data_IF_294782670868
#
_entry.id   IF_294782670868
#
_cell.length_a   1.000
_cell.length_b   1.000
_cell.length_c   1.000
_cell.angle_alpha   90.00
_cell.angle_beta   90.00
_cell.angle_gamma   90.00
#
_symmetry.space_group_name_H-M   'P 1'
#
loop_
_entity.id
_entity.type
_entity.pdbx_description
1 polymer ?
#
# COMPACT_ATOMS: atom_id res chain seq x y z
N UNK A 1 -43.32 3.64 7.95
CA UNK A 1 -43.23 2.22 7.66
C UNK A 1 -41.68 1.51 6.70
N UNK A 2 -40.63 2.77 6.36
CA UNK A 2 -39.43 2.75 6.31
C UNK A 2 -38.85 2.20 7.17
N UNK A 3 -38.70 2.34 8.39
CA UNK A 3 -38.35 1.92 9.88
C UNK A 3 -38.52 0.33 10.08
N UNK A 4 -39.18 -0.19 9.85
CA UNK A 4 -39.53 -1.82 10.28
C UNK A 4 -38.91 -2.89 9.38
N UNK A 5 -38.22 -2.40 7.49
CA UNK A 5 -37.38 -3.03 6.78
C UNK A 5 -35.98 -3.10 7.18
N UNK A 6 -35.45 -1.56 7.28
CA UNK A 6 -33.83 -1.51 7.88
C UNK A 6 -33.79 -2.11 9.18
N UNK A 7 -34.45 -2.44 10.24
CA UNK A 7 -34.01 -2.85 11.28
C UNK A 7 -34.39 -4.81 11.40
N UNK A 8 -35.06 -5.14 10.08
CA UNK A 8 -34.70 -6.87 9.86
C UNK A 8 -33.49 -7.01 9.53
N UNK A 9 -32.72 -6.62 8.08
CA UNK A 9 -31.98 -6.96 7.43
C UNK A 9 -30.84 -7.21 8.46
N UNK A 10 -30.36 -6.19 9.66
CA UNK A 10 -29.37 -6.01 10.44
C UNK A 10 -29.32 -7.43 11.95
N UNK A 11 -30.67 -8.30 11.93
CA UNK A 11 -30.24 -9.49 12.75
C UNK A 11 -29.97 -10.31 12.22
N UNK A 12 -29.97 -10.46 11.07
CA UNK A 12 -29.28 -11.28 10.59
C UNK A 12 -28.21 -12.14 10.91
N UNK A 13 -28.14 -13.08 11.97
CA UNK A 13 -26.63 -13.43 12.11
C UNK A 13 -26.09 -14.45 11.22
N UNK A 14 -26.79 -14.90 10.37
CA UNK A 14 -26.38 -15.80 8.74
C UNK A 14 -25.22 -15.03 8.28
N UNK A 15 -25.38 -14.06 7.73
CA UNK A 15 -24.15 -12.77 7.60
C UNK A 15 -22.74 -13.03 7.88
N UNK A 16 -23.00 -12.64 9.28
CA UNK A 16 -21.62 -12.95 10.06
C UNK A 16 -21.11 -14.44 9.85
N UNK A 17 -21.72 -15.70 10.39
CA UNK A 17 -20.95 -16.67 10.30
C UNK A 17 -20.47 -17.32 9.05
N UNK A 18 -21.50 -16.88 7.70
CA UNK A 18 -20.58 -17.29 6.55
C UNK A 18 -19.77 -16.37 6.63
N UNK A 19 -19.45 -15.00 6.56
CA UNK A 19 -18.55 -14.48 6.55
C UNK A 19 -17.11 -15.00 7.39
N UNK A 20 -17.32 -15.36 8.86
CA UNK A 20 -16.42 -16.10 9.54
C UNK A 20 -16.28 -17.32 8.92
N UNK A 21 -17.01 -18.60 8.05
CA UNK A 21 -16.67 -19.46 7.88
C UNK A 21 -16.05 -19.34 6.40
N UNK A 22 -16.33 -18.23 5.32
CA UNK A 22 -15.80 -17.59 4.61
C UNK A 22 -14.15 -17.50 4.71
N UNK A 23 -13.59 -16.53 6.29
CA UNK A 23 -12.49 -16.31 6.14
C UNK A 23 -11.66 -17.40 6.48
N UNK A 24 -12.39 -18.23 7.06
CA UNK A 24 -11.66 -19.37 7.91
C UNK A 24 -10.80 -20.32 6.87
N UNK A 25 -12.27 -20.63 5.43
CA UNK A 25 -11.58 -21.12 4.64
C UNK A 25 -10.85 -20.63 3.88
N UNK A 26 -10.43 -19.38 3.48
CA UNK A 26 -9.48 -18.61 2.68
C UNK A 26 -8.35 -19.05 3.04
N UNK A 27 -7.81 -19.24 4.87
CA UNK A 27 -6.68 -19.81 5.25
C UNK A 27 -6.07 -19.34 6.40
N UNK A 28 -7.37 -18.18 7.15
CA UNK A 28 -7.16 -17.13 7.87
C UNK A 28 -6.26 -17.97 9.34
N UNK A 29 -5.52 -17.92 10.15
CA UNK A 29 -5.44 -18.27 11.09
C UNK A 29 -6.55 -18.62 12.38
N UNK A 30 -6.56 -19.37 13.11
CA UNK A 30 -7.51 -20.00 13.95
C UNK A 30 -8.15 -18.86 14.93
N UNK A 31 -7.11 -18.11 15.17
CA UNK A 31 -6.47 -17.13 16.45
C UNK A 31 -7.92 -16.03 15.93
N UNK A 32 -7.21 -15.09 14.63
CA UNK A 32 -8.06 -14.28 13.14
C UNK A 32 -9.63 -14.44 13.64
N UNK A 33 -9.95 -16.05 13.29
CA UNK A 33 -11.88 -15.89 13.55
C UNK A 33 -12.02 -16.07 14.52
N UNK A 34 -11.50 -16.37 15.60
CA UNK A 34 -11.54 -16.27 17.37
C UNK A 34 -12.05 -14.83 17.66
N UNK A 35 -10.93 -13.96 17.15
CA UNK A 35 -10.88 -12.86 17.60
C UNK A 35 -11.96 -11.82 17.15
N UNK A 36 -12.58 -12.22 15.66
CA UNK A 36 -13.72 -11.44 14.60
C UNK A 36 -14.62 -12.03 15.51
N UNK A 37 -15.35 -13.89 15.80
CA UNK A 37 -16.11 -13.90 16.49
C UNK A 37 -16.63 -13.56 18.18
N UNK A 38 -15.31 -12.73 18.82
CA UNK A 38 -15.58 -11.78 19.97
C UNK A 38 -15.74 -10.96 20.01
N UNK A 39 -15.38 -10.18 19.29
CA UNK A 39 -15.72 -8.94 18.53
C UNK A 39 -17.54 -8.69 17.96
N UNK A 40 -17.86 -10.13 17.79
CA UNK A 40 -19.39 -9.57 16.83
C UNK A 40 -19.90 -10.56 18.04
N UNK A 41 -19.74 -11.26 18.68
CA UNK A 41 -20.55 -10.94 20.49
C UNK A 41 -20.35 -9.94 21.21
N UNK A 42 -19.51 -8.92 21.27
CA UNK A 42 -19.45 -7.98 22.16
C UNK A 42 -20.21 -6.93 21.51
N UNK A 43 -20.32 -7.00 19.84
CA UNK A 43 -21.00 -6.02 19.15
C UNK A 43 -22.51 -5.97 19.43
N UNK A 44 -23.20 -7.77 19.54
CA UNK A 44 -24.66 -8.06 19.68
C UNK A 44 -24.94 -7.97 21.62
N UNK A 45 -23.90 -7.54 22.28
CA UNK A 45 -24.17 -7.65 23.68
C UNK A 45 -23.79 -6.22 23.71
N UNK A 46 -22.96 -5.38 23.18
CA UNK A 46 -23.53 -3.64 22.97
C UNK A 46 -24.62 -3.18 22.49
N UNK A 47 -25.22 -3.70 21.65
CA UNK A 47 -26.63 -3.71 20.81
C UNK A 47 -27.92 -4.05 21.74
N UNK A 48 -27.82 -4.80 22.06
CA UNK A 48 -28.54 -5.41 23.27
C UNK A 48 -28.83 -4.31 24.94
N UNK A 49 -27.47 -3.80 25.36
CA UNK A 49 -27.75 -3.12 26.59
C UNK A 49 -27.53 -1.68 25.92
N UNK A 50 -28.24 -1.63 24.51
CA UNK A 50 -28.04 0.16 24.38
C UNK A 50 -27.25 1.29 24.44
N UNK A 51 -25.86 0.30 24.49
CA UNK A 51 -24.60 1.18 24.60
C UNK A 51 -23.86 1.65 23.22
N UNK A 52 -24.48 1.17 21.80
CA UNK A 52 -24.45 1.76 21.07
C UNK A 52 -24.80 2.69 20.62
N UNK A 53 -26.30 3.00 21.19
CA UNK A 53 -26.98 4.07 20.99
C UNK A 53 -26.49 5.66 21.74
N UNK A 54 -25.79 5.08 22.95
CA UNK A 54 -25.11 6.21 23.82
C UNK A 54 -23.85 6.88 22.92
N UNK A 55 -23.16 5.86 22.18
CA UNK A 55 -22.08 6.34 21.38
C UNK A 55 -22.13 6.95 19.62
N UNK A 56 -23.62 7.28 19.66
CA UNK A 56 -24.06 7.09 18.43
C UNK A 56 -23.72 6.45 17.09
N UNK A 57 -23.35 5.10 17.42
CA UNK A 57 -22.82 4.14 16.91
C UNK A 57 -24.24 3.09 16.60
N UNK A 58 -23.87 2.40 14.94
CA UNK A 58 -24.58 1.28 14.31
C UNK A 58 -24.02 0.39 14.17
N UNK A 59 -24.46 -0.82 13.63
CA UNK A 59 -23.95 -2.10 13.46
C UNK A 59 -24.60 -1.89 11.61
N UNK A 60 -23.13 -2.59 10.94
CA UNK A 60 -23.42 -2.38 9.52
C UNK A 60 -22.94 -3.81 9.14
N UNK A 61 -23.55 -4.47 8.25
CA UNK A 61 -23.24 -5.78 7.60
C UNK A 61 -23.84 -6.99 8.77
N UNK A 62 -24.18 -6.81 9.98
CA UNK A 62 -23.84 -7.40 10.95
C UNK A 62 -22.64 -7.51 12.15
N UNK A 63 -21.39 -7.33 11.23
CA UNK A 63 -19.60 -7.31 12.20
C UNK A 63 -19.45 -5.90 12.14
N UNK A 64 -19.58 -5.03 11.15
CA UNK A 64 -18.79 -3.78 11.77
C UNK A 64 -19.57 -2.72 11.81
N UNK A 65 -18.74 -2.23 13.04
CA UNK A 65 -18.95 -1.19 14.23
C UNK A 65 -19.48 0.13 12.95
N UNK A 66 -20.18 1.12 13.17
CA UNK A 66 -20.38 2.34 12.08
C UNK A 66 -20.26 3.36 13.38
N UNK A 67 -19.71 4.20 13.55
CA UNK A 67 -18.88 5.34 15.04
C UNK A 67 -19.18 6.70 14.34
N UNK A 68 -20.79 7.71 14.22
CA UNK A 68 -20.67 8.33 14.18
C UNK A 68 -20.27 9.81 14.50
N UNK A 69 -19.68 10.46 14.08
CA UNK A 69 -19.40 12.12 14.80
C UNK A 69 -19.52 13.36 14.01
N UNK A 70 -19.67 14.34 14.64
CA UNK A 70 -19.62 15.74 14.18
C UNK A 70 -18.28 16.47 14.16
N UNK A 71 -17.78 15.84 14.79
CA UNK A 71 -15.82 16.65 15.42
C UNK A 71 -15.85 16.73 13.87
N UNK A 72 -14.82 17.35 13.37
CA UNK A 72 -14.27 18.01 12.16
C UNK A 72 -15.25 19.20 11.29
N UNK A 73 -16.46 18.74 11.21
CA UNK A 73 -17.59 19.61 10.35
C UNK A 73 -17.07 20.72 10.77
N UNK A 74 -16.43 21.51 11.56
CA UNK A 74 -16.09 22.96 11.00
C UNK A 74 -14.50 23.18 10.41
N UNK A 75 -13.72 22.06 10.50
CA UNK A 75 -12.47 22.08 9.66
C UNK A 75 -12.89 21.93 8.33
N UNK A 76 -14.05 20.86 7.86
CA UNK A 76 -14.77 20.41 6.47
C UNK A 76 -15.35 21.70 6.29
N UNK A 77 -16.12 22.69 6.58
CA UNK A 77 -16.53 23.95 6.50
C UNK A 77 -15.89 25.06 5.70
N UNK A 78 -14.44 25.28 6.73
CA UNK A 78 -13.46 26.15 6.20
C UNK A 78 -13.05 25.58 5.33
N UNK A 79 -12.39 24.50 4.73
CA UNK A 79 -11.95 24.12 3.71
C UNK A 79 -12.79 23.94 2.25
N UNK A 80 -13.85 23.63 2.69
CA UNK A 80 -15.06 23.88 1.64
C UNK A 80 -15.68 25.53 0.94
N UNK A 81 -15.09 26.22 1.72
CA UNK A 81 -15.11 27.39 1.57
C UNK A 81 -14.84 27.91 -0.35
N UNK A 82 -13.84 27.78 -0.30
CA UNK A 82 -13.88 28.12 -1.89
C UNK A 82 -13.96 27.22 -2.75
N UNK A 83 -15.45 26.90 -3.12
CA UNK A 83 -16.27 26.69 -3.68
C UNK A 83 -16.14 26.47 -5.42
N UNK A 84 -15.90 27.72 -6.28
CA UNK A 84 -15.03 27.51 -6.72
C UNK A 84 -14.27 26.61 -7.32
N UNK A 85 -13.39 26.45 -6.70
CA UNK A 85 -12.41 25.80 -6.64
C UNK A 85 -12.48 24.61 -6.24
N UNK A 86 -13.38 24.22 -5.42
CA UNK A 86 -13.77 22.53 -5.25
C UNK A 86 -14.72 22.23 -6.65
N UNK A 87 -15.47 22.96 -7.08
CA UNK A 87 -16.38 22.28 -8.37
C UNK A 87 -15.20 22.40 -9.29
N UNK A 88 -14.35 23.50 -9.72
CA UNK A 88 -13.27 23.13 -10.80
C UNK A 88 -12.18 21.24 -10.26
N UNK A 89 -12.27 21.07 -9.17
CA UNK A 89 -11.45 20.45 -8.97
C UNK A 89 -12.21 18.51 -8.96
N UNK A 90 -14.00 18.88 -8.88
CA UNK A 90 -14.81 17.48 -9.28
C UNK A 90 -14.75 17.95 -10.80
N UNK A 91 -14.85 18.48 -11.31
CA UNK A 91 -14.78 18.67 -12.83
C UNK A 91 -13.54 17.80 -13.75
N UNK A 92 -12.11 17.96 -13.09
CA UNK A 92 -10.89 17.27 -13.29
C UNK A 92 -11.07 16.16 -12.86
N UNK A 93 -11.77 15.78 -11.90
CA UNK A 93 -11.93 14.04 -10.82
C UNK A 93 -12.44 13.44 -11.44
N UNK A 94 -13.56 13.91 -12.39
CA UNK A 94 -14.85 13.22 -13.36
C UNK A 94 -14.23 12.66 -14.92
N UNK A 95 -12.85 12.98 -15.22
CA UNK A 95 -11.96 13.15 -16.47
C UNK A 95 -10.61 12.52 -15.81
N UNK A 96 -10.55 12.84 -14.54
CA UNK A 96 -9.06 11.49 -14.08
C UNK A 96 -9.92 10.07 -13.76
N UNK A 97 -10.98 10.24 -12.92
CA UNK A 97 -11.48 9.11 -12.94
C UNK A 97 -12.06 8.18 -13.96
N UNK A 98 -12.59 8.63 -15.34
CA UNK A 98 -12.89 8.36 -16.72
C UNK A 98 -11.01 7.51 -17.39
N UNK A 99 -10.49 8.65 -17.27
CA UNK A 99 -8.76 7.79 -17.74
C UNK A 99 -8.46 6.99 -17.01
N UNK A 100 -8.28 6.86 -15.86
CA UNK A 100 -8.27 5.88 -14.74
C UNK A 100 -9.04 4.33 -15.26
N UNK A 101 -10.67 4.68 -15.25
CA UNK A 101 -10.94 3.52 -15.70
C UNK A 101 -10.97 3.01 -16.78
N UNK A 102 -10.53 3.62 -17.94
CA UNK A 102 -10.41 3.36 -19.20
C UNK A 102 -8.89 2.38 -19.46
N UNK A 103 -7.83 3.07 -18.66
CA UNK A 103 -6.93 2.36 -18.55
C UNK A 103 -6.35 1.09 -17.67
N UNK A 104 -7.39 1.13 -16.71
CA UNK A 104 -7.49 -0.54 -15.57
C UNK A 104 -8.00 -1.16 -16.85
N UNK A 105 -9.10 -0.80 -17.43
CA UNK A 105 -9.94 -1.94 -18.11
C UNK A 105 -8.95 -2.34 -19.48
N UNK A 106 -8.46 -1.56 -19.74
CA UNK A 106 -7.84 -1.70 -21.13
C UNK A 106 -6.16 -2.77 -20.39
N UNK A 107 -5.59 -2.54 -19.32
CA UNK A 107 -4.66 -3.21 -18.70
C UNK A 107 -5.51 -4.46 -18.11
N UNK A 108 -6.52 -4.83 -18.03
CA UNK A 108 -6.87 -6.06 -17.75
C UNK A 108 -7.41 -6.79 -18.65
N UNK A 109 -7.53 -6.06 -19.78
CA UNK A 109 -7.76 -7.18 -20.91
C UNK A 109 -6.55 -7.37 -21.64
N UNK A 110 -5.66 -6.59 -21.66
CA UNK A 110 -3.97 -6.94 -22.38
C UNK A 110 -3.71 -8.21 -21.36
N UNK A 111 -3.53 -8.15 -20.29
CA UNK A 111 -3.39 -9.38 -18.99
C UNK A 111 -4.04 -10.25 -19.25
N UNK A 112 -5.14 -10.17 -19.57
CA UNK A 112 -5.91 -11.21 -19.84
C UNK A 112 -5.36 -12.15 -20.86
N UNK A 113 -5.42 -11.13 -22.43
CA UNK A 113 -4.79 -12.20 -23.59
C UNK A 113 -3.72 -12.24 -23.50
N UNK A 114 -2.43 -11.57 -22.75
CA UNK A 114 -0.93 -12.51 -22.13
C UNK A 114 -1.43 -13.45 -21.54
N UNK A 115 -2.06 -13.82 -20.82
CA UNK A 115 -2.59 -14.97 -20.19
C UNK A 115 -2.94 -16.06 -20.48
N UNK A 116 -3.89 -15.82 -21.61
CA UNK A 116 -4.19 -16.92 -22.77
C UNK A 116 -3.15 -17.28 -23.66
N UNK A 117 -2.32 -16.25 -24.12
CA UNK A 117 -1.36 -16.77 -25.01
C UNK A 117 0.52 -17.33 -24.14
N UNK A 118 0.56 -16.82 -23.21
CA UNK A 118 1.80 -17.51 -22.10
C UNK A 118 1.18 -17.94 -20.81
N UNK A 119 0.27 -18.76 -20.29
CA UNK A 119 -0.24 -19.09 -19.10
C UNK A 119 1.19 -19.15 -18.16
N UNK A 120 1.07 -18.67 -16.44
CA UNK A 120 2.05 -18.57 -15.93
C UNK A 120 2.11 -19.84 -15.57
N UNK A 121 3.18 -20.17 -15.32
CA UNK A 121 3.70 -21.91 -14.84
C UNK A 121 3.47 -22.00 -13.33
N UNK A 122 3.24 -21.14 -12.53
CA UNK A 122 2.86 -21.26 -11.20
C UNK A 122 1.55 -20.61 -11.06
N UNK A 123 0.57 -20.89 -10.13
CA UNK A 123 -0.30 -20.33 -9.66
C UNK A 123 0.11 -19.19 -8.67
N UNK A 124 -0.52 -18.15 -8.22
CA UNK A 124 -0.64 -16.96 -7.87
C UNK A 124 -1.21 -17.70 -6.60
N UNK A 125 -0.46 -17.72 -5.05
CA UNK A 125 -1.07 -17.64 -3.95
C UNK A 125 -2.40 -17.35 -3.42
N UNK A 126 -3.57 -18.11 -3.12
CA UNK A 126 -4.97 -17.18 -2.61
C UNK A 126 -4.84 -15.54 -1.90
N UNK A 127 -3.67 -16.05 -0.92
CA UNK A 127 -3.29 -14.35 0.42
C UNK A 127 -2.77 -13.49 -0.25
N UNK A 128 -1.90 -13.53 -1.86
CA UNK A 128 -1.13 -13.02 -2.56
C UNK A 128 -2.42 -12.17 -3.77
N UNK A 129 -3.65 -12.44 -4.22
CA UNK A 129 -4.15 -12.15 -5.07
C UNK A 129 -5.00 -10.72 -4.21
N UNK A 130 -4.82 -10.20 -2.68
CA UNK A 130 -5.07 -9.32 -1.94
C UNK A 130 -4.39 -8.77 -1.67
N UNK A 131 -4.17 -7.52 -2.20
CA UNK A 131 -3.44 -6.34 -1.42
C UNK A 131 -3.50 -6.15 -0.04
N UNK A 132 -3.31 -7.03 1.43
CA UNK A 132 -3.67 -7.25 2.85
C UNK A 132 -2.78 -7.62 3.32
N UNK A 133 -2.10 -5.73 3.90
CA UNK A 133 -1.11 -5.90 5.05
C UNK A 133 -1.24 -6.83 5.90
N UNK A 134 0.34 -6.92 6.25
CA UNK A 134 0.63 -8.39 7.02
C UNK A 134 -0.11 -9.92 6.64
N UNK A 135 -0.66 -9.72 5.48
CA UNK A 135 -1.22 -11.40 5.03
C UNK A 135 -0.58 -11.50 3.79
N UNK A 136 -0.53 -10.53 2.89
CA UNK A 136 0.58 -10.53 1.61
C UNK A 136 2.03 -10.99 2.01
N UNK A 137 2.84 -11.72 1.21
CA UNK A 137 3.62 -12.32 1.63
C UNK A 137 4.54 -10.97 1.60
N UNK A 138 4.41 -9.69 0.54
CA UNK A 138 5.19 -9.05 0.07
C UNK A 138 4.82 -7.85 0.95
N UNK A 139 3.69 -7.51 1.25
CA UNK A 139 2.98 -6.37 2.19
C UNK A 139 3.54 -6.35 3.68
N UNK A 140 4.63 -5.94 4.28
CA UNK A 140 4.51 -5.65 5.52
C UNK A 140 3.32 -4.96 6.24
N UNK A 141 3.00 -5.34 7.31
CA UNK A 141 1.84 -4.58 8.13
C UNK A 141 1.53 -3.01 8.38
N UNK A 142 2.53 -2.74 8.68
CA UNK A 142 2.46 -1.29 9.69
C UNK A 142 2.27 0.16 8.62
N UNK A 143 3.32 -0.15 7.48
CA UNK A 143 3.66 1.27 6.59
C UNK A 143 2.49 1.36 5.72
N UNK A 144 1.79 -0.09 5.52
CA UNK A 144 0.68 -0.22 4.59
C UNK A 144 -0.50 0.45 5.23
N UNK A 145 -0.67 -0.45 5.84
CA UNK A 145 -1.87 -0.02 7.30
C UNK A 145 -1.90 1.45 7.07
N UNK A 146 -0.95 2.17 7.91
CA UNK A 146 -0.90 3.56 7.86
C UNK A 146 -1.49 4.31 6.72
N UNK A 147 -1.00 3.72 5.50
CA UNK A 147 -1.28 4.83 4.55
C UNK A 147 -2.47 4.50 3.73
N UNK A 148 -3.12 3.13 3.87
CA UNK A 148 -4.69 2.66 3.87
C UNK A 148 -5.46 3.56 4.91
N UNK A 149 -5.26 4.00 6.22
CA UNK A 149 -5.86 4.90 7.36
C UNK A 149 -6.12 6.06 6.71
N UNK A 150 -4.57 6.29 6.49
CA UNK A 150 -4.73 8.22 5.68
C UNK A 150 -5.31 8.25 4.65
N UNK A 151 -5.12 7.02 3.65
CA UNK A 151 -6.23 7.44 2.28
C UNK A 151 -7.66 7.44 2.43
N UNK A 152 -7.97 6.30 3.36
CA UNK A 152 -9.58 6.44 3.46
C UNK A 152 -10.00 7.62 4.01
N UNK A 153 -9.33 8.17 4.69
CA UNK A 153 -9.72 9.60 5.79
C UNK A 153 -9.57 10.70 4.62
N UNK A 154 -8.65 10.82 3.84
CA UNK A 154 -8.54 11.81 2.84
C UNK A 154 -9.61 11.57 1.65
N UNK A 155 -9.84 10.43 1.44
CA UNK A 155 -10.81 10.06 0.13
C UNK A 155 -12.00 10.19 0.81
N UNK A 156 -12.93 10.18 2.00
CA UNK A 156 -14.05 10.64 2.61
C UNK A 156 -14.16 11.92 3.02
N UNK A 157 -13.26 12.35 3.14
CA UNK A 157 -13.42 14.43 3.70
C UNK A 157 -13.40 15.03 2.22
N UNK A 158 -13.41 14.46 1.02
CA UNK A 158 -13.05 14.80 -0.14
C UNK A 158 -14.75 14.33 -1.14
N UNK A 159 -15.16 13.86 -0.83
CA UNK A 159 -16.51 13.38 -0.81
C UNK A 159 -16.98 14.37 0.01
N UNK A 160 -17.13 14.56 1.32
CA UNK A 160 -17.65 15.85 2.12
C UNK A 160 -17.61 17.31 1.95
N UNK A 161 -16.74 17.23 1.50
CA UNK A 161 -15.97 18.72 0.72
C UNK A 161 -16.80 19.28 -0.64
N UNK A 162 -16.74 18.46 -1.67
CA UNK A 162 -17.70 18.47 -2.29
C UNK A 162 -18.87 18.41 -2.39
N UNK A 163 -19.16 17.23 -1.29
CA UNK A 163 -21.10 17.60 -1.31
C UNK A 163 -21.44 18.94 -0.56
N UNK A 164 -20.67 19.77 0.72
CA UNK A 164 -20.44 21.56 1.27
C UNK A 164 -20.17 22.26 0.26
N UNK A 165 -19.54 21.92 -1.34
CA UNK A 165 -19.31 23.02 -2.32
C UNK A 165 -20.22 22.92 -3.13
N UNK A 166 -21.14 22.08 -2.92
CA UNK A 166 -22.42 22.00 -3.66
C UNK A 166 -23.46 22.39 -3.37
N UNK A 167 -23.12 22.63 -1.85
CA UNK A 167 -24.59 23.03 -0.99
C UNK A 167 -25.27 21.83 -0.58
N UNK A 168 -24.75 20.82 -0.79
CA UNK A 168 -25.11 19.72 0.25
C UNK A 168 -25.28 19.89 1.31
N UNK A 169 -25.97 19.22 2.30
CA UNK A 169 -25.66 19.44 3.48
C UNK A 169 -24.83 17.74 4.43
N UNK A 170 -24.36 17.65 5.00
CA UNK A 170 -23.70 16.70 5.71
C UNK A 170 -24.35 16.25 6.81
N UNK A 171 -24.45 15.42 6.87
CA UNK A 171 -25.12 14.97 8.49
C UNK A 171 -24.57 14.85 9.16
N UNK A 172 -23.30 13.73 9.08
CA UNK A 172 -22.12 13.22 9.74
C UNK A 172 -21.29 12.36 9.31
N UNK A 173 -19.90 12.99 9.63
CA UNK A 173 -19.21 11.72 9.53
C UNK A 173 -18.78 10.45 9.93
N UNK A 174 -17.98 9.80 9.91
CA UNK A 174 -18.08 8.00 10.69
C UNK A 174 -17.05 7.63 10.13
N UNK A 175 -16.33 6.72 11.46
CA UNK A 175 -15.74 5.63 11.10
C UNK A 175 -16.01 3.81 11.06
N UNK A 176 -15.69 3.64 9.69
CA UNK A 176 -16.40 2.18 9.89
C UNK A 176 -14.91 1.35 10.43
N UNK A 177 -15.44 0.45 11.62
CA UNK A 177 -14.46 -0.32 12.62
C UNK A 177 -14.81 -1.85 12.19
N UNK A 178 -13.48 -2.85 12.10
CA UNK A 178 -13.92 -3.76 12.26
C UNK A 178 -13.24 -4.64 14.02
N UNK A 179 -13.11 -5.00 14.59
CA UNK A 179 -12.48 -5.12 15.79
C UNK A 179 -12.03 -4.19 15.93
N UNK A 180 -10.12 -3.88 16.63
CA UNK A 180 -9.79 -2.87 17.17
C UNK A 180 -9.33 -2.21 15.43
N UNK A 181 -9.57 -2.57 14.73
CA UNK A 181 -8.89 -1.80 13.31
C UNK A 181 -10.14 -1.07 12.59
N UNK A 182 -9.89 -0.06 12.32
CA UNK A 182 -10.58 1.19 11.06
C UNK A 182 -10.31 0.49 9.85
N UNK A 183 -10.93 -0.11 9.01
CA UNK A 183 -11.36 -0.32 8.33
C UNK A 183 -11.85 0.37 6.96
N UNK A 184 -12.32 1.64 7.66
CA UNK A 184 -12.83 2.75 6.77
C UNK A 184 -13.63 3.97 7.13
N UNK A 185 -13.77 4.94 6.66
CA UNK A 185 -14.61 6.18 7.30
C UNK A 185 -15.81 6.21 6.06
N UNK A 186 -16.39 7.14 6.81
CA UNK A 186 -17.76 7.73 5.61
C UNK A 186 -18.26 9.18 5.89
N UNK A 187 -18.14 9.67 4.59
CA UNK A 187 -19.04 10.97 4.56
C UNK A 187 -20.49 11.06 4.66
N UNK A 188 -21.51 11.76 5.37
CA UNK A 188 -23.17 11.23 5.29
C UNK A 188 -23.20 12.53 4.38
N UNK A 189 -23.55 12.58 3.55
CA UNK A 189 -24.75 13.78 2.70
C UNK A 189 -25.99 13.53 3.12
N UNK A 190 -26.97 14.13 2.99
CA UNK A 190 -28.41 14.44 3.15
C UNK A 190 -28.76 13.58 1.74
N UNK A 191 -29.38 12.10 1.99
CA UNK A 191 -29.65 11.59 1.16
C UNK A 191 -30.71 12.64 -0.31
N UNK A 192 -31.59 12.95 0.51
CA UNK A 192 -32.98 14.00 -0.21
C UNK A 192 -32.49 14.86 -1.32
N UNK A 193 -30.77 15.79 -0.62
CA UNK A 193 -30.39 16.58 -0.96
C UNK A 193 -29.72 15.98 -2.26
N UNK A 194 -29.21 14.63 -2.05
CA UNK A 194 -28.10 13.95 -3.09
C UNK A 194 -29.11 13.35 -4.25
N UNK A 195 -30.03 12.99 -4.03
CA UNK A 195 -30.97 12.58 -4.57
C UNK A 195 -31.63 13.89 -5.61
N UNK A 196 -32.16 14.73 -5.35
CA UNK A 196 -32.18 16.04 -5.91
C UNK A 196 -31.35 16.67 -6.73
N UNK A 197 -29.70 16.66 -6.42
CA UNK A 197 -28.73 17.10 -7.08
C UNK A 197 -28.63 16.57 -8.23
N UNK A 198 -28.00 17.82 -9.67
CA UNK A 198 -27.52 18.00 -10.87
C UNK A 198 -27.10 16.60 -10.83
N UNK A 199 -27.38 15.76 -12.07
CA UNK A 199 -26.08 14.51 -12.61
C UNK A 199 -24.94 14.14 -12.43
N UNK A 200 -24.27 15.83 -12.80
CA UNK A 200 -23.39 16.29 -13.22
C UNK A 200 -22.61 16.63 -11.35
N UNK A 201 -23.13 17.15 -10.76
CA UNK A 201 -22.69 17.35 -8.90
C UNK A 201 -23.10 16.20 -8.05
N UNK A 202 -23.35 15.03 -8.50
CA UNK A 202 -23.36 13.97 -7.92
C UNK A 202 -22.20 13.17 -8.78
N UNK A 203 -22.08 13.19 -10.02
CA UNK A 203 -20.66 12.72 -10.48
C UNK A 203 -19.50 13.25 -9.82
N UNK A 204 -19.39 14.33 -9.79
CA UNK A 204 -18.32 15.49 -9.29
C UNK A 204 -17.84 14.45 -7.95
N UNK A 205 -18.88 14.93 -6.85
CA UNK A 205 -18.60 14.13 -5.62
C UNK A 205 -18.56 12.24 -5.57
N UNK A 206 -18.75 11.65 -6.15
CA UNK A 206 -18.38 10.68 -6.38
C UNK A 206 -16.96 10.37 -7.39
N UNK A 207 -16.38 10.86 -7.85
CA UNK A 207 -15.07 11.32 -8.39
C UNK A 207 -14.14 11.94 -7.74
N UNK A 208 -14.28 12.56 -6.76
CA UNK A 208 -13.93 13.31 -5.64
C UNK A 208 -12.97 12.34 -4.95
N UNK A 209 -13.10 11.28 -4.25
CA UNK A 209 -12.75 10.65 -3.33
C UNK A 209 -11.45 9.92 -4.00
N UNK A 210 -11.58 8.90 -5.10
CA UNK A 210 -10.61 8.51 -5.64
C UNK A 210 -9.50 9.34 -5.86
N UNK A 211 -9.92 10.82 -6.84
CA UNK A 211 -9.17 11.77 -7.76
C UNK A 211 -8.22 12.20 -6.15
N UNK A 212 -8.68 12.38 -5.31
CA UNK A 212 -7.67 12.75 -4.23
C UNK A 212 -6.49 11.91 -3.86
N UNK A 213 -7.27 10.70 -3.70
CA UNK A 213 -6.17 10.12 -3.31
C UNK A 213 -4.63 9.29 -4.29
N UNK A 214 -5.27 9.52 -5.75
CA UNK A 214 -4.17 9.55 -6.94
C UNK A 214 -3.45 11.05 -7.26
N UNK A 215 -4.01 12.27 -6.50
CA UNK A 215 -3.73 13.18 -6.43
C UNK A 215 -2.69 13.54 -5.11
N UNK A 216 -2.87 12.70 -3.86
CA UNK A 216 -1.94 13.37 -3.20
C UNK A 216 -1.03 11.59 -3.06
N UNK A 217 -1.09 10.87 -4.09
CA UNK A 217 -0.43 9.71 -4.49
C UNK A 217 0.99 10.33 -5.04
N UNK A 218 0.70 11.02 -6.07
CA UNK A 218 1.62 12.01 -7.19
C UNK A 218 2.58 12.81 -6.32
N UNK A 219 1.98 13.70 -5.56
CA UNK A 219 2.50 14.67 -4.35
C UNK A 219 3.20 13.87 -3.90
N UNK A 220 3.09 12.84 -2.97
CA UNK A 220 3.78 12.06 -2.13
C UNK A 220 4.99 11.42 -3.12
N UNK A 221 4.64 11.25 -4.23
CA UNK A 221 5.59 10.44 -5.25
C UNK A 221 7.35 11.56 -5.36
N UNK A 222 6.64 12.64 -6.05
CA UNK A 222 7.26 13.96 -6.01
C UNK A 222 7.93 14.22 -5.36
N UNK A 223 8.01 14.05 -3.90
CA UNK A 223 8.38 14.40 -2.84
C UNK A 223 9.38 13.62 -2.06
N UNK A 224 9.39 12.45 -2.44
CA UNK A 224 10.24 11.14 -2.35
C UNK A 224 11.38 10.99 -3.20
N UNK A 225 10.59 11.32 -4.58
CA UNK A 225 11.38 11.34 -5.57
C UNK A 225 12.72 12.65 -5.42
N UNK A 226 11.70 13.84 -4.54
CA UNK A 226 12.80 14.83 -4.43
C UNK A 226 14.00 14.60 -3.36
N UNK A 227 13.66 14.05 -2.37
CA UNK A 227 14.17 14.11 -1.08
C UNK A 227 15.41 13.15 -1.55
N UNK A 228 14.92 11.86 -2.11
CA UNK A 228 15.68 10.68 -3.06
C UNK A 228 16.79 11.02 -3.79
N UNK A 229 16.53 12.20 -4.45
CA UNK A 229 17.67 12.76 -5.60
C UNK A 229 18.26 14.05 -4.52
N UNK A 230 17.85 14.63 -3.46
CA UNK A 230 18.86 15.53 -2.74
C UNK A 230 19.53 14.64 -1.78
N UNK A 231 19.72 13.39 -1.46
CA UNK A 231 20.21 12.43 -0.67
C UNK A 231 21.65 12.21 -1.31
N UNK A 232 22.99 12.63 -1.28
CA UNK A 232 24.18 12.12 -1.68
C UNK A 232 24.73 11.13 -0.60
N UNK A 233 25.37 10.01 -1.49
CA UNK A 233 25.73 8.99 -0.83
C UNK A 233 27.09 9.53 0.19
N UNK A 234 27.23 9.69 1.67
CA UNK A 234 28.07 9.81 2.08
C UNK A 234 29.40 9.68 1.88
N UNK A 235 29.85 8.79 1.11
CA UNK A 235 31.04 8.28 0.72
C UNK A 235 30.52 7.26 -0.62
N UNK A 236 31.72 8.05 -1.66
CA UNK A 236 31.76 7.63 -3.12
C UNK A 236 32.08 6.58 -3.12
N UNK A 237 31.19 5.69 -4.35
CA UNK A 237 31.80 4.29 -4.10
C UNK A 237 30.71 3.38 -4.96
N UNK A 238 30.75 2.32 -4.89
CA UNK A 238 29.23 1.23 -5.19
C UNK A 238 29.10 0.42 -3.75
N UNK A 239 27.95 0.03 -3.68
CA UNK A 239 27.29 -0.30 -2.72
C UNK A 239 26.72 -1.98 -2.63
N UNK A 240 27.25 -2.71 -2.43
CA UNK A 240 27.07 -4.07 -2.57
C UNK A 240 25.45 -4.52 -1.42
N UNK A 241 24.49 -4.31 -2.45
CA UNK A 241 22.81 -4.62 -1.69
C UNK A 241 22.84 -5.74 -1.07
N UNK A 242 23.19 -6.74 -2.40
CA UNK A 242 23.44 -8.30 -1.94
C UNK A 242 24.41 -9.38 -2.56
N UNK A 243 24.83 -10.20 -2.03
CA UNK A 243 26.03 -10.97 -2.08
C UNK A 243 25.33 -12.33 -2.77
N UNK A 244 25.96 -12.44 -4.09
CA UNK A 244 25.78 -14.06 -4.49
C UNK A 244 26.43 -15.53 -3.40
N UNK A 245 25.44 -16.09 -2.95
CA UNK A 245 25.93 -17.50 -2.22
C UNK A 245 26.82 -17.82 -3.19
N UNK A 246 27.86 -18.64 -2.47
CA UNK A 246 29.06 -19.18 -2.94
C UNK A 246 29.79 -18.58 -4.13
N UNK A 247 29.38 -17.32 -4.09
CA UNK A 247 30.50 -16.46 -5.27
C UNK A 247 31.52 -15.87 -4.06
N UNK A 248 32.67 -15.68 -5.18
CA UNK A 248 33.77 -15.28 -4.55
C UNK A 248 33.84 -13.74 -3.77
N UNK A 249 32.78 -12.78 -3.69
CA UNK A 249 32.64 -11.87 -3.14
C UNK A 249 32.14 -12.46 -1.54
N UNK A 250 31.18 -13.28 -1.58
CA UNK A 250 30.91 -14.01 -0.27
C UNK A 250 31.95 -14.55 0.64
N UNK A 251 32.86 -15.14 0.09
CA UNK A 251 34.55 -16.07 0.33
C UNK A 251 35.44 -14.91 0.52
N UNK A 252 35.42 -13.91 -0.12
CA UNK A 252 36.43 -13.22 0.56
C UNK A 252 35.98 -12.11 1.60
N UNK A 253 34.79 -12.53 1.92
CA UNK A 253 34.17 -12.11 3.38
C UNK A 253 33.27 -10.72 2.79
N UNK A 254 32.76 -10.13 1.70
CA UNK A 254 32.50 -8.82 1.43
C UNK A 254 31.08 -8.76 2.30
N UNK A 255 29.99 -7.62 3.05
CA UNK A 255 29.10 -7.89 3.46
C UNK A 255 28.08 -7.23 2.94
N UNK A 256 26.79 -7.27 2.58
CA UNK A 256 25.53 -6.59 2.17
C UNK A 256 25.45 -5.33 3.15
N UNK A 257 25.53 -4.30 1.80
CA UNK A 257 25.54 -2.47 2.46
C UNK A 257 27.25 -2.29 2.50
N UNK A 258 27.82 -2.82 2.38
CA UNK A 258 29.37 -2.32 2.67
C UNK A 258 29.63 -1.58 1.10
N UNK A 259 30.56 -0.62 1.08
CA UNK A 259 30.98 0.40 -0.08
C UNK A 259 32.18 -0.17 -0.43
N UNK A 260 32.08 -0.39 -1.63
CA UNK A 260 33.66 -0.55 -2.81
C UNK A 260 33.90 0.84 -2.86
N UNK A 261 35.59 1.05 -2.80
CA UNK A 261 35.78 2.32 -3.18
C UNK A 261 37.00 2.39 -4.19
N UNK A 262 37.70 1.08 -3.79
CA UNK A 262 38.87 0.67 -5.08
C UNK A 262 38.61 -0.60 -5.54
N UNK A 263 39.20 -0.57 -6.83
CA UNK A 263 39.57 -1.77 -7.26
C UNK A 263 41.11 -2.19 -7.70
N UNK A 264 41.94 -2.54 -7.36
CA UNK A 264 43.00 -2.56 -7.10
C UNK A 264 43.72 -1.27 -7.33
N UNK A 265 43.69 -0.33 -6.27
CA UNK A 265 44.34 1.05 -6.29
C UNK A 265 42.96 1.75 -7.08
N UNK A 266 42.35 1.60 -7.96
CA UNK A 266 41.78 2.47 -8.66
C UNK A 266 40.24 2.90 -8.01
N UNK A 267 40.39 4.33 -7.98
CA UNK A 267 39.06 5.15 -7.35
C UNK A 267 38.26 4.37 -8.24
N UNK A 268 36.76 4.36 -6.76
CA UNK A 268 35.62 3.84 -7.45
C UNK A 268 34.92 4.79 -7.11
N UNK A 269 34.46 5.43 -7.89
CA UNK A 269 32.99 6.97 -7.36
C UNK A 269 31.72 6.61 -7.82
N UNK A 270 31.48 5.65 -8.81
CA UNK A 270 30.03 5.48 -9.35
C UNK A 270 30.27 4.03 -9.70
N UNK A 271 28.48 3.78 -10.01
CA UNK A 271 28.44 2.06 -11.10
C UNK A 271 29.19 2.12 -12.07
N UNK A 272 29.87 3.38 -13.36
CA UNK A 272 30.03 3.36 -14.41
C UNK A 272 31.60 3.13 -14.35
N UNK A 273 32.35 3.62 -12.98
CA UNK A 273 33.56 3.29 -12.97
C UNK A 273 33.80 1.72 -12.35
N UNK A 274 33.13 1.29 -11.70
CA UNK A 274 33.12 -0.20 -11.02
C UNK A 274 33.04 -0.82 -12.48
N UNK A 275 31.95 -0.49 -13.33
CA UNK A 275 31.35 -1.62 -14.01
C UNK A 275 33.15 -1.94 -15.66
N UNK A 276 33.39 -0.47 -15.57
CA UNK A 276 35.20 -0.49 -16.26
C UNK A 276 35.42 -1.34 -15.38
N UNK A 277 36.26 -1.18 -14.57
CA UNK A 277 37.18 -1.93 -13.69
C UNK A 277 36.96 -3.25 -13.86
N UNK A 278 35.63 -3.89 -13.30
CA UNK A 278 35.06 -5.02 -13.26
C UNK A 278 34.90 -5.51 -14.78
N UNK A 279 35.02 -5.03 -15.86
CA UNK A 279 34.88 -5.64 -17.43
C UNK A 279 36.54 -5.60 -17.62
N UNK A 280 37.78 -5.25 -17.02
CA UNK A 280 38.71 -5.30 -17.60
C UNK A 280 39.38 -7.00 -16.74
N UNK A 281 38.62 -7.60 -15.76
CA UNK A 281 38.94 -8.32 -14.96
C UNK A 281 38.61 -9.73 -15.69
N UNK A 282 39.11 -11.03 -15.92
CA UNK A 282 38.71 -12.52 -16.35
C UNK A 282 38.50 -13.27 -15.43
N UNK A 283 37.45 -14.22 -14.88
CA UNK A 283 37.46 -15.61 -14.52
C UNK A 283 38.40 -16.15 -14.14
N UNK A 284 38.59 -16.24 -12.80
CA UNK A 284 39.69 -16.88 -12.17
C UNK A 284 40.71 -15.62 -11.45
N UNK A 285 41.15 -14.57 -12.18
CA UNK A 285 41.35 -12.97 -11.27
C UNK A 285 41.30 -12.44 -10.19
N UNK A 286 42.29 -12.24 -9.46
CA UNK A 286 42.02 -11.68 -8.55
C UNK A 286 42.45 -10.56 -8.31
N UNK A 287 41.36 -9.88 -7.82
CA UNK A 287 41.19 -8.61 -7.48
C UNK A 287 41.58 -7.73 -5.90
N UNK A 288 42.12 -7.21 -5.58
CA UNK A 288 42.02 -6.54 -4.30
C UNK A 288 40.56 -5.45 -4.50
N UNK A 289 39.82 -5.30 -3.20
CA UNK A 289 38.79 -4.41 -3.33
C UNK A 289 38.67 -3.95 -1.34
N UNK A 290 39.03 -2.61 -1.59
CA UNK A 290 38.73 -1.32 -0.67
C UNK A 290 37.29 -1.23 -0.09
N UNK A 291 36.58 -1.77 1.10
CA UNK A 291 35.36 -1.67 1.81
C UNK A 291 35.85 -0.73 2.21
N UNK A 292 34.56 0.13 2.74
CA UNK A 292 33.79 0.80 4.06
C UNK A 292 33.18 0.36 4.44
N UNK A 293 33.10 -0.14 5.77
CA UNK A 293 32.19 -0.69 6.71
C UNK A 293 31.77 0.61 7.79
N UNK A 294 30.69 0.58 7.86
CA UNK A 294 29.93 1.31 8.92
C UNK A 294 29.90 0.63 10.27
N UNK A 295 29.99 0.57 11.27
CA UNK A 295 30.25 0.07 12.20
C UNK A 295 28.94 0.58 13.35
N UNK A 296 28.08 -0.35 13.55
CA UNK A 296 26.49 0.11 14.10
C UNK A 296 26.74 0.53 15.71
N UNK A 297 27.79 0.02 16.25
CA UNK A 297 28.08 0.37 17.71
C UNK A 297 28.65 1.82 17.90
N UNK A 298 29.67 2.37 16.95
CA UNK A 298 30.03 3.25 17.13
C UNK A 298 29.98 4.33 15.87
N UNK A 299 29.05 4.05 15.17
CA UNK A 299 28.53 5.09 14.17
C UNK A 299 29.96 5.41 13.22
N UNK A 300 31.21 4.96 13.05
CA UNK A 300 32.43 5.11 12.67
C UNK A 300 32.61 4.33 11.56
N UNK A 301 33.06 4.65 10.32
CA UNK A 301 33.47 4.39 9.37
C UNK A 301 34.65 3.91 9.51
N UNK A 302 34.99 2.30 9.21
CA UNK A 302 36.20 1.64 8.84
C UNK A 302 36.43 1.23 7.50
N UNK A 303 37.70 1.29 6.77
CA UNK A 303 37.73 1.07 5.67
C UNK A 303 38.80 -0.42 5.62
N UNK A 304 38.50 -1.72 5.17
CA UNK A 304 39.27 -2.94 5.31
C UNK A 304 39.88 -3.24 3.24
N UNK A 305 40.29 -3.63 3.20
CA UNK A 305 41.00 -4.41 1.96
C UNK A 305 40.51 -6.21 1.77
N UNK A 306 40.06 -6.70 0.84
CA UNK A 306 39.25 -7.84 0.74
C UNK A 306 40.39 -8.51 -0.55
N UNK A 307 40.32 -9.56 -0.54
CA UNK A 307 41.06 -10.52 -1.70
C UNK A 307 40.10 -11.28 -2.12
N UNK A 308 39.23 -10.65 -3.62
CA UNK A 308 38.66 -11.49 -4.34
C UNK A 308 38.47 -11.91 -5.52
N UNK A 309 38.25 -13.56 -5.30
CA UNK A 309 38.73 -13.97 -6.99
C UNK A 309 37.49 -14.09 -7.80
N UNK A 310 37.38 -13.39 -8.96
CA UNK A 310 36.53 -13.23 -9.72
C UNK A 310 36.04 -14.76 -9.74
N UNK A 311 34.75 -14.82 -10.21
CA UNK A 311 33.95 -16.17 -10.57
C UNK A 311 33.73 -16.18 -12.05
N UNK A 312 32.96 -17.11 -12.46
CA UNK A 312 33.10 -17.32 -14.13
C UNK A 312 31.47 -17.25 -13.70
N UNK A 313 30.52 -16.12 -14.17
CA UNK A 313 29.39 -15.66 -14.44
C UNK A 313 28.31 -16.74 -15.06
N UNK A 314 29.03 -17.37 -16.14
CA UNK A 314 28.40 -18.08 -17.03
C UNK A 314 28.59 -19.54 -16.06
N UNK A 315 29.52 -19.87 -15.55
CA UNK A 315 29.86 -21.50 -15.07
C UNK A 315 29.30 -21.42 -13.31
N UNK A 316 28.81 -20.10 -12.67
CA UNK A 316 27.83 -19.72 -11.49
C UNK A 316 26.25 -20.52 -12.25
N UNK A 317 25.71 -19.53 -13.12
CA UNK A 317 24.46 -20.02 -13.37
C UNK A 317 24.29 -21.20 -14.28
N UNK A 318 25.19 -22.48 -14.94
CA UNK A 318 25.18 -23.55 -15.30
C UNK A 318 25.10 -24.26 -13.78
N UNK A 319 25.68 -24.01 -13.02
CA UNK A 319 26.09 -24.60 -11.87
C UNK A 319 24.76 -24.92 -10.86
N UNK A 320 24.34 -23.41 -10.89
CA UNK A 320 23.46 -23.14 -10.03
C UNK A 320 21.66 -23.48 -10.70
N UNK A 321 21.34 -23.44 -11.75
CA UNK A 321 20.23 -23.53 -12.80
C UNK A 321 19.85 -24.84 -12.06
N UNK A 322 18.35 -25.12 -11.77
CA UNK A 322 18.00 -26.34 -11.97
C UNK A 322 17.28 -26.82 -12.94
N UNK A 323 16.84 -26.08 -13.66
CA UNK A 323 16.01 -26.07 -15.19
C UNK A 323 16.73 -25.34 -16.02
N UNK A 324 17.19 -25.24 -17.50
CA UNK A 324 16.88 -24.55 -18.54
C UNK A 324 16.35 -23.36 -18.63
N UNK A 325 15.05 -23.34 -18.22
CA UNK A 325 14.13 -22.40 -17.66
C UNK A 325 14.53 -21.18 -17.03
N UNK A 326 15.34 -21.66 -15.92
CA UNK A 326 15.87 -20.97 -14.73
C UNK A 326 17.00 -20.04 -15.23
N UNK A 327 17.65 -20.46 -16.35
CA UNK A 327 19.36 -19.56 -17.18
C UNK A 327 18.74 -18.85 -18.30
#
# INVERSE_FOLDING_TARGET
VINMAEQGENRSILIPLLLLFLVYNLGAPVWLVALLAIWYSGLLYAESTGLLDKMDATRALGIILMIRTRRGMRLLEAVSKPRRFWRGFGEVSIWLCFFVMFMVVLLLLLSAVAAAISPPEESIPASDLLLIPGVTSFVPLWWPALALIFAIVIHEYSHGIQARAHGMRLRSFGLLQLGPLPIGAFAEPEEKEMERAPRRDRLRLFAAGPSINIFVTYVVLILLCSVASGMAAENKGVHARGIVVGGGAEEAGLLPFETITHIDGNQISDYSDFSNEMGGLSAGEVAQLTVLSRDDSTDNWSERSITVTMGDRYQYYIENCEKDSDC
#
